data_IF_077383685647
#
_entry.id   IF_077383685647
#
_cell.length_a   1.000
_cell.length_b   1.000
_cell.length_c   1.000
_cell.angle_alpha   90.00
_cell.angle_beta   90.00
_cell.angle_gamma   90.00
#
_symmetry.space_group_name_H-M   'P 1'
#
loop_
_entity.id
_entity.type
_entity.pdbx_description
1 polymer ?
#
# COMPACT_ATOMS: atom_id res chain seq x y z
N UNK A 1 -3.37 -6.72 14.95
CA UNK A 1 -3.91 -5.78 14.13
C UNK A 1 -4.93 -5.51 15.76
N UNK A 2 -5.23 -4.59 15.96
CA UNK A 2 -6.31 -3.30 16.62
C UNK A 2 -7.68 -3.91 16.58
N UNK A 3 -8.58 -4.88 16.89
CA UNK A 3 -10.17 -4.70 16.53
C UNK A 3 -10.79 -3.44 16.43
N UNK A 4 -11.55 -3.26 15.46
CA UNK A 4 -12.13 -1.71 15.34
C UNK A 4 -10.94 -0.91 14.68
N UNK A 5 -9.61 -0.97 14.08
CA UNK A 5 -8.38 -0.27 13.45
C UNK A 5 -9.06 -0.70 11.86
N UNK A 6 -8.47 0.29 11.30
CA UNK A 6 -8.88 0.56 10.29
C UNK A 6 -7.30 0.76 8.99
N UNK A 7 -7.66 -0.56 8.57
CA UNK A 7 -6.49 -0.07 7.05
C UNK A 7 -6.92 0.81 6.18
N UNK A 8 -6.02 1.64 5.88
CA UNK A 8 -6.15 2.72 5.32
C UNK A 8 -5.32 2.84 4.12
N UNK A 9 -5.73 3.00 2.82
CA UNK A 9 -4.49 2.93 1.90
C UNK A 9 -5.09 4.26 0.60
N UNK A 10 -4.29 4.74 0.17
CA UNK A 10 -4.25 6.43 -0.80
C UNK A 10 -3.31 5.65 -2.29
N UNK A 11 -4.12 5.80 -3.06
CA UNK A 11 -2.90 5.00 -4.79
C UNK A 11 -3.43 6.08 -5.43
N UNK A 12 -2.37 7.14 -5.97
CA UNK A 12 -2.99 7.47 -7.11
C UNK A 12 -2.52 6.88 -8.80
N UNK A 13 -3.64 6.71 -9.26
CA UNK A 13 -3.51 5.55 -10.15
C UNK A 13 -3.98 6.48 -11.68
N UNK A 14 -3.02 5.58 -12.89
CA UNK A 14 -3.25 6.40 -14.11
C UNK A 14 -3.81 5.42 -15.05
N UNK A 15 -4.66 5.51 -15.95
CA UNK A 15 -4.55 4.38 -17.11
C UNK A 15 -5.06 4.95 -18.50
N UNK A 16 -4.76 4.61 -19.47
CA UNK A 16 -5.35 4.59 -20.42
C UNK A 16 -5.51 3.53 -21.56
N UNK A 17 -6.48 3.82 -22.82
CA UNK A 17 -7.28 2.74 -23.00
C UNK A 17 -8.83 2.14 -22.31
N UNK A 18 -9.18 1.21 -23.39
CA UNK A 18 -10.41 0.73 -22.53
C UNK A 18 -10.39 -0.11 -21.35
N UNK A 19 -11.25 -0.25 -20.66
CA UNK A 19 -11.45 -1.09 -19.52
C UNK A 19 -12.88 -1.57 -18.96
N UNK A 20 -13.73 -1.03 -19.70
CA UNK A 20 -15.22 -1.89 -20.19
C UNK A 20 -15.66 -2.61 -21.02
N UNK A 21 -16.10 -3.37 -20.26
CA UNK A 21 -16.52 -4.77 -21.04
C UNK A 21 -17.93 -4.35 -21.53
N UNK A 22 -18.48 -4.60 -22.91
CA UNK A 22 -19.27 -4.37 -23.82
C UNK A 22 -19.93 -3.28 -23.91
N UNK A 23 -18.74 -2.30 -23.89
CA UNK A 23 -18.63 -1.08 -24.74
C UNK A 23 -18.44 -0.98 -25.43
N UNK A 24 -18.52 0.44 -27.27
CA UNK A 24 -18.14 0.46 -28.05
C UNK A 24 -16.38 0.31 -28.17
N UNK A 25 -15.84 0.06 -27.04
CA UNK A 25 -14.54 0.39 -27.10
C UNK A 25 -13.63 -0.85 -27.89
N UNK A 26 -12.06 -0.89 -26.96
CA UNK A 26 -11.39 -2.10 -27.64
C UNK A 26 -11.54 -3.29 -26.79
N UNK A 27 -12.31 -3.10 -25.55
CA UNK A 27 -12.15 -4.21 -24.89
C UNK A 27 -13.11 -5.41 -25.55
N UNK A 28 -13.28 -6.42 -25.53
CA UNK A 28 -13.53 -7.27 -25.63
C UNK A 28 -13.89 -8.57 -24.49
N UNK A 29 -14.61 -8.11 -23.36
CA UNK A 29 -14.86 -8.75 -22.40
C UNK A 29 -13.65 -9.34 -21.68
N UNK A 30 -12.52 -8.98 -22.04
CA UNK A 30 -11.43 -8.79 -21.00
C UNK A 30 -10.64 -8.43 -20.61
N UNK A 31 -11.60 -6.98 -20.15
CA UNK A 31 -10.76 -6.45 -19.25
C UNK A 31 -11.80 -5.86 -17.72
N UNK A 32 -11.29 -5.42 -16.49
CA UNK A 32 -11.57 -5.59 -15.64
C UNK A 32 -11.43 -3.87 -15.00
N UNK A 33 -11.97 -3.58 -14.13
CA UNK A 33 -12.01 -2.80 -13.58
C UNK A 33 -10.65 -2.41 -11.82
N UNK A 34 -10.62 -0.98 -11.78
CA UNK A 34 -9.37 -1.51 -10.95
C UNK A 34 -10.20 -2.29 -9.57
N UNK A 35 -9.25 -3.09 -9.24
CA UNK A 35 -9.49 -3.54 -7.75
C UNK A 35 -8.21 -3.58 -7.07
N UNK A 36 -8.55 -3.32 -5.70
CA UNK A 36 -7.44 -3.18 -4.95
C UNK A 36 -8.28 -4.23 -3.22
N UNK A 37 -7.21 -5.22 -3.98
CA UNK A 37 -7.79 -6.25 -2.64
C UNK A 37 -6.17 -6.32 -1.73
N UNK A 38 -7.17 -6.26 -0.36
CA UNK A 38 -6.31 -6.81 0.70
C UNK A 38 -6.64 -8.36 1.12
N UNK A 39 -5.17 -8.47 1.13
CA UNK A 39 -4.37 -10.04 1.93
C UNK A 39 -3.65 -10.26 2.82
N UNK A 40 -4.62 -11.16 3.69
CA UNK A 40 -4.07 -12.01 5.56
C UNK A 40 -2.88 -13.60 4.81
N UNK A 41 -2.14 -13.25 4.32
CA UNK A 41 -1.48 -14.39 3.82
C UNK A 41 -2.11 -15.00 2.59
N UNK A 42 -2.71 -16.26 2.34
CA UNK A 42 -3.17 -16.49 1.43
C UNK A 42 -4.55 -16.16 1.14
N UNK A 43 -5.53 -15.75 2.28
CA UNK A 43 -6.87 -15.64 2.09
C UNK A 43 -7.18 -13.73 1.75
N UNK A 44 -8.15 -14.08 1.02
CA UNK A 44 -8.40 -12.47 0.40
C UNK A 44 -9.49 -12.11 1.69
N UNK A 45 -9.31 -10.79 2.34
CA UNK A 45 -9.73 -10.59 3.58
C UNK A 45 -10.40 -9.45 3.20
N UNK A 46 -10.26 -8.34 2.23
CA UNK A 46 -11.30 -7.11 1.59
C UNK A 46 -10.54 -6.87 0.13
N UNK A 47 -11.93 -6.43 -0.52
CA UNK A 47 -11.84 -5.93 -1.77
C UNK A 47 -12.79 -4.45 -2.63
N UNK A 48 -11.75 -4.14 -2.22
CA UNK A 48 -11.81 -1.87 -3.18
C UNK A 48 -11.99 -2.40 -4.56
N UNK A 49 -13.62 -2.16 -5.34
CA UNK A 49 -13.75 -2.03 -6.46
C UNK A 49 -13.91 -0.72 -7.03
N UNK A 50 -13.39 -0.07 -7.44
CA UNK A 50 -13.29 1.19 -8.10
C UNK A 50 -14.29 1.64 -9.22
N UNK A 51 -14.92 2.34 -9.60
CA UNK A 51 -15.81 2.82 -10.53
C UNK A 51 -15.21 3.29 -11.55
N UNK A 52 -15.67 3.43 -12.45
CA UNK A 52 -14.38 3.94 -13.92
C UNK A 52 -14.59 5.43 -14.24
N UNK A 53 -13.45 5.57 -14.02
CA UNK A 53 -13.35 7.33 -14.50
C UNK A 53 -12.40 7.65 -15.99
N UNK A 54 -12.49 9.03 -16.97
CA UNK A 54 -11.85 9.29 -17.35
C UNK A 54 -10.48 8.91 -17.36
N UNK A 55 -10.22 8.07 -18.58
CA UNK A 55 -8.93 7.72 -19.18
C UNK A 55 -8.10 8.94 -19.51
N UNK A 56 -6.86 8.81 -19.56
CA UNK A 56 -5.70 10.05 -19.32
C UNK A 56 -5.54 10.73 -17.84
N UNK A 57 -6.33 10.68 -17.16
CA UNK A 57 -6.50 11.19 -15.94
C UNK A 57 -5.68 10.33 -14.69
N UNK A 58 -4.59 11.32 -13.83
CA UNK A 58 -4.51 10.50 -12.73
C UNK A 58 -5.36 10.29 -11.80
N UNK A 59 -6.05 9.47 -10.53
CA UNK A 59 -7.21 9.46 -9.84
C UNK A 59 -6.04 9.18 -8.18
N UNK A 60 -6.61 10.31 -7.42
CA UNK A 60 -6.48 9.38 -6.51
C UNK A 60 -7.75 8.50 -5.65
N UNK A 61 -7.03 7.60 -5.47
CA UNK A 61 -8.19 6.39 -4.93
C UNK A 61 -7.89 5.97 -3.65
N UNK A 62 -8.84 6.17 -2.53
CA UNK A 62 -8.82 6.05 -0.80
C UNK A 62 -9.69 4.68 -0.80
N UNK A 63 -9.01 3.86 0.23
CA UNK A 63 -9.52 2.95 0.33
C UNK A 63 -9.81 2.14 1.75
N UNK A 64 -10.54 2.18 2.43
CA UNK A 64 -10.35 1.69 4.06
C UNK A 64 -11.02 0.40 4.34
N UNK A 65 -10.94 -0.13 5.25
CA UNK A 65 -10.71 -1.52 5.73
C UNK A 65 -11.07 -1.68 7.39
N UNK A 66 -12.05 -1.81 8.06
CA UNK A 66 -12.58 -2.11 9.14
C UNK A 66 -11.73 -3.47 9.58
N UNK A 67 -10.77 -4.11 10.38
CA UNK A 67 -10.48 -5.06 11.18
C UNK A 67 -11.75 -5.57 12.20
N UNK A 68 -12.07 -6.71 11.62
CA UNK A 68 -13.12 -7.64 12.72
C UNK A 68 -12.25 -8.50 13.16
N UNK A 69 -12.68 -8.78 14.48
CA UNK A 69 -11.91 -10.13 15.57
C UNK A 69 -11.29 -11.17 14.59
N UNK A 70 -12.28 -11.46 13.73
CA UNK A 70 -11.80 -13.06 12.80
C UNK A 70 -10.42 -12.25 12.04
N UNK A 71 -10.19 -11.24 12.03
CA UNK A 71 -9.21 -10.91 10.78
C UNK A 71 -8.02 -10.18 11.94
N UNK A 72 -7.99 -10.31 13.10
CA UNK A 72 -7.20 -9.29 13.95
C UNK A 72 -6.17 -10.08 14.63
N UNK A 73 -6.05 -11.13 14.46
CA UNK A 73 -4.97 -12.03 14.88
C UNK A 73 -4.15 -12.11 13.32
N UNK A 74 -2.47 -11.80 13.68
CA UNK A 74 -1.60 -12.24 12.32
C UNK A 74 -0.88 -13.14 13.05
N UNK A 75 -0.08 -13.64 12.24
CA UNK A 75 1.11 -15.06 12.65
C UNK A 75 2.03 -14.65 11.49
N UNK A 76 3.07 -14.31 12.26
CA UNK A 76 4.74 -13.75 11.17
C UNK A 76 4.70 -14.84 10.30
N UNK A 77 4.35 -16.41 10.57
CA UNK A 77 4.53 -17.80 9.87
C UNK A 77 3.94 -17.00 8.12
N UNK A 78 2.67 -17.25 8.56
CA UNK A 78 1.49 -17.36 7.76
C UNK A 78 0.80 -16.06 7.15
N UNK A 79 0.65 -15.59 7.88
CA UNK A 79 -0.61 -14.13 7.80
C UNK A 79 0.25 -13.14 7.50
N UNK A 80 1.17 -12.75 6.11
CA UNK A 80 2.33 -11.67 5.34
C UNK A 80 0.70 -10.85 5.13
N UNK A 81 0.68 -9.53 5.69
CA UNK A 81 -0.12 -8.54 4.82
C UNK A 81 0.16 -8.32 3.39
N UNK A 82 -0.70 -8.11 2.59
CA UNK A 82 -0.29 -8.25 0.64
C UNK A 82 -1.50 -7.32 0.34
N UNK A 83 -1.15 -6.01 -0.23
CA UNK A 83 -1.96 -5.39 -0.90
C UNK A 83 -1.96 -5.81 -2.65
N UNK A 84 -2.80 -5.80 -3.03
CA UNK A 84 -2.76 -6.47 -4.74
C UNK A 84 -3.72 -5.01 -4.99
N UNK A 85 -3.25 -4.48 -6.70
CA UNK A 85 -3.48 -3.78 -6.94
C UNK A 85 -3.62 -4.30 -8.14
N UNK A 86 -5.04 -4.56 -8.51
CA UNK A 86 -5.32 -5.06 -10.52
C UNK A 86 -6.34 -4.59 -11.09
N UNK A 87 -5.70 -4.12 -12.28
CA UNK A 87 -6.55 -3.75 -13.49
C UNK A 87 -5.84 -4.38 -15.10
N UNK A 88 -7.52 -4.41 -15.43
CA UNK A 88 -6.96 -5.04 -16.88
C UNK A 88 -7.81 -3.71 -17.94
N UNK A 89 -6.61 -2.81 -18.61
CA UNK A 89 -7.13 -2.42 -19.72
C UNK A 89 -6.36 -2.48 -21.40
N UNK A 90 -6.99 -2.00 -21.93
CA UNK A 90 -6.56 -2.54 -23.50
C UNK A 90 -6.88 -1.18 -24.28
N UNK A 91 -5.92 -0.90 -25.11
CA UNK A 91 -5.57 0.07 -26.02
C UNK A 91 -6.28 -0.50 -27.58
N UNK A 92 -6.00 0.52 -28.43
CA UNK A 92 -6.91 -0.19 -29.69
C UNK A 92 -6.10 0.16 -30.56
N UNK A 93 -4.53 -0.32 -30.32
CA UNK A 93 -3.52 -0.42 -31.31
C UNK A 93 -3.70 -1.59 -32.26
N UNK A 94 -3.82 -1.62 -33.54
CA UNK A 94 -3.92 -2.70 -34.79
C UNK A 94 -2.98 -2.26 -36.06
N UNK A 95 -2.86 -3.28 -36.57
CA UNK A 95 -1.71 -3.85 -37.52
C UNK A 95 -2.60 -2.41 -38.71
N UNK A 96 -2.02 -1.33 -39.80
CA UNK A 96 -2.31 -1.08 -40.85
C UNK A 96 -2.76 -1.79 -41.82
N UNK A 97 -3.07 -1.00 -42.95
CA UNK A 97 -4.11 -1.50 -43.49
C UNK A 97 -2.85 -1.89 -44.86
N UNK A 98 -1.95 -0.79 -44.74
CA UNK A 98 -0.45 -1.49 -45.52
C UNK A 98 0.78 -2.04 -44.70
N UNK A 99 1.23 -3.28 -45.33
CA UNK A 99 2.31 -4.09 -44.78
C UNK A 99 3.01 -2.92 -44.06
N UNK A 100 3.81 -3.74 -42.42
CA UNK A 100 4.41 -2.71 -41.68
C UNK A 100 3.67 -1.53 -40.79
N UNK A 101 2.97 -0.82 -41.11
CA UNK A 101 2.15 0.32 -40.59
C UNK A 101 1.09 -0.45 -39.79
N UNK A 102 1.23 0.43 -38.25
CA UNK A 102 0.30 -0.10 -37.21
C UNK A 102 -0.52 1.43 -36.82
N UNK A 103 -1.85 1.42 -36.64
CA UNK A 103 -2.77 2.79 -36.43
C UNK A 103 -3.06 2.57 -34.52
N UNK A 104 -3.86 3.31 -33.86
CA UNK A 104 -4.16 3.47 -32.79
C UNK A 104 -3.12 3.37 -31.48
N UNK A 105 -3.27 4.00 -29.85
CA UNK A 105 -2.61 3.78 -29.16
C UNK A 105 -2.96 2.91 -28.18
N UNK A 106 -1.29 2.62 -27.62
CA UNK A 106 -1.01 1.08 -26.85
C UNK A 106 -1.91 1.91 -25.59
N UNK A 107 -2.23 0.97 -24.34
CA UNK A 107 -2.81 0.63 -23.33
C UNK A 107 -1.61 1.33 -22.01
N UNK A 108 -1.91 1.88 -21.21
CA UNK A 108 -0.95 1.85 -20.14
C UNK A 108 -1.25 2.12 -19.12
N UNK A 109 -0.57 1.64 -18.22
CA UNK A 109 -1.22 1.48 -16.45
C UNK A 109 0.22 1.89 -15.81
N UNK A 110 -0.27 3.30 -14.86
CA UNK A 110 0.92 3.89 -13.94
C UNK A 110 0.42 4.07 -12.20
N UNK A 111 1.12 3.59 -11.47
CA UNK A 111 0.51 3.75 -9.96
C UNK A 111 1.87 4.89 -9.92
N UNK A 112 1.89 6.00 -8.52
CA UNK A 112 2.06 6.74 -7.82
C UNK A 112 2.42 5.84 -6.89
N UNK A 113 3.91 5.93 -5.73
CA UNK A 113 4.36 4.86 -4.66
C UNK A 113 5.19 6.49 -3.77
N UNK A 114 5.23 5.78 -2.42
CA UNK A 114 5.94 6.71 -1.57
C UNK A 114 4.97 7.94 -1.65
N UNK A 115 5.32 9.51 -1.47
CA UNK A 115 4.46 10.20 -1.02
C UNK A 115 2.88 10.83 -1.88
N UNK A 116 2.76 9.82 -2.65
CA UNK A 116 1.31 9.73 -3.70
C UNK A 116 0.44 8.57 -3.15
N UNK A 117 1.60 7.38 -2.27
CA UNK A 117 1.15 6.34 -2.43
C UNK A 117 1.38 5.44 -1.09
N UNK A 118 0.36 5.32 -0.34
CA UNK A 118 0.52 5.35 1.22
C UNK A 118 -0.82 4.01 1.33
N UNK A 119 -0.06 3.27 2.73
CA UNK A 119 -1.21 2.02 3.27
C UNK A 119 -0.32 2.35 4.34
N UNK A 120 -1.65 2.05 5.51
CA UNK A 120 -0.95 2.53 6.53
C UNK A 120 -1.99 0.88 7.35
N UNK A 121 -1.02 0.15 8.16
CA UNK A 121 -1.46 -0.83 8.55
C UNK A 121 -1.64 -0.80 10.65
N UNK A 122 -2.80 -0.86 10.82
CA UNK A 122 -3.29 -0.54 12.25
C UNK A 122 -2.42 -2.12 13.10
N UNK A 123 -1.23 -1.31 14.11
CA UNK A 123 -0.56 -1.88 14.74
C UNK A 123 -1.15 -2.35 16.23
N UNK A 124 -1.17 -3.25 16.91
CA UNK A 124 -2.15 -3.47 18.30
C UNK A 124 -1.03 -2.70 19.31
N UNK A 125 -2.07 -1.98 20.26
CA UNK A 125 -0.84 -1.31 21.43
C UNK A 125 -0.40 -2.82 22.00
N UNK A 126 -1.27 -3.97 21.95
CA UNK A 126 -0.21 -5.03 23.13
C UNK A 126 1.23 -5.60 22.46
N UNK A 127 1.39 -5.81 21.00
CA UNK A 127 2.37 -5.91 20.20
C UNK A 127 3.22 -5.24 20.97
N UNK A 128 3.58 -4.10 21.52
CA UNK A 128 4.53 -3.59 22.19
C UNK A 128 4.69 -3.83 23.42
N UNK A 129 3.99 -4.68 24.18
CA UNK A 129 4.62 -5.23 25.17
C UNK A 129 6.16 -5.80 25.51
N UNK A 130 6.93 -5.88 26.36
CA UNK A 130 7.94 -6.65 26.25
C UNK A 130 7.36 -8.23 26.39
N UNK A 131 6.54 -8.34 26.77
CA UNK A 131 5.95 -9.92 27.20
C UNK A 131 5.47 -10.72 25.50
N UNK A 132 5.12 -9.48 24.58
CA UNK A 132 4.92 -10.23 23.66
C UNK A 132 6.28 -10.16 22.55
N UNK A 133 7.36 -9.42 22.56
CA UNK A 133 8.85 -9.50 22.14
C UNK A 133 9.89 -10.61 22.87
N UNK A 134 9.15 -10.94 23.88
CA UNK A 134 10.28 -12.16 24.72
C UNK A 134 10.54 -13.16 23.96
N UNK A 135 9.74 -13.26 22.71
CA UNK A 135 9.49 -14.73 21.91
C UNK A 135 10.69 -14.12 20.79
N UNK A 136 10.79 -13.30 20.58
CA UNK A 136 12.01 -12.73 19.67
C UNK A 136 13.12 -12.82 20.43
N UNK A 137 13.35 -13.89 20.69
CA UNK A 137 14.94 -14.03 21.74
C UNK A 137 15.86 -13.76 20.81
N UNK A 138 16.15 -12.65 21.83
CA UNK A 138 17.71 -12.38 21.44
C UNK A 138 18.66 -13.55 20.87
N UNK A 139 18.53 -13.96 19.66
CA UNK A 139 19.93 -14.97 19.55
C UNK A 139 20.94 -14.50 20.06
N UNK A 140 21.33 -15.02 21.17
CA UNK A 140 22.77 -14.72 22.04
C UNK A 140 23.65 -14.20 20.60
N UNK A 141 24.57 -13.16 20.94
CA UNK A 141 25.74 -12.81 19.97
C UNK A 141 26.71 -13.86 19.83
N UNK A 142 26.26 -15.19 18.99
CA UNK A 142 27.58 -16.25 18.45
C UNK A 142 27.83 -14.97 17.21
N UNK A 143 29.27 -15.22 17.82
CA UNK A 143 30.04 -14.37 16.36
C UNK A 143 29.55 -15.18 14.93
N UNK A 144 29.13 -14.59 14.37
CA UNK A 144 29.14 -15.10 12.72
C UNK A 144 30.12 -13.90 12.29
N UNK A 145 31.00 -14.24 11.69
CA UNK A 145 32.07 -13.39 11.35
C UNK A 145 31.76 -12.82 9.59
N UNK A 146 31.49 -11.91 9.63
CA UNK A 146 32.10 -11.55 8.32
C UNK A 146 30.70 -10.09 7.15
N UNK A 147 29.41 -10.15 7.52
CA UNK A 147 28.85 -8.79 7.46
C UNK A 147 28.06 -8.29 8.27
N UNK A 148 28.51 -7.08 8.83
CA UNK A 148 27.94 -6.57 10.03
C UNK A 148 26.66 -5.86 9.62
N UNK A 149 25.30 -5.94 9.57
CA UNK A 149 24.32 -4.96 9.67
C UNK A 149 24.31 -4.45 10.31
N UNK A 150 25.11 -2.83 10.34
CA UNK A 150 24.54 -1.46 11.66
C UNK A 150 23.29 -1.38 11.33
N UNK A 151 22.28 -1.74 12.22
CA UNK A 151 20.64 -1.11 12.33
C UNK A 151 21.20 -0.05 13.68
N UNK A 152 21.87 1.17 13.01
CA UNK A 152 21.56 2.72 14.25
C UNK A 152 20.57 2.84 14.49
N UNK A 153 20.09 2.47 15.91
CA UNK A 153 19.06 2.78 16.49
C UNK A 153 18.98 3.91 17.32
N UNK A 154 18.50 4.89 16.63
CA UNK A 154 18.45 6.33 17.01
C UNK A 154 17.41 6.81 17.74
N UNK A 155 18.11 6.37 19.24
CA UNK A 155 17.37 6.71 20.25
C UNK A 155 17.09 8.84 20.30
N UNK A 156 15.47 9.10 19.93
CA UNK A 156 15.10 10.22 20.04
C UNK A 156 14.98 10.52 21.45
N UNK A 157 16.15 11.23 21.96
CA UNK A 157 16.16 11.68 23.07
C UNK A 157 15.76 13.14 23.36
N UNK A 158 14.71 13.18 24.67
CA UNK A 158 13.91 14.27 24.67
C UNK A 158 14.03 15.61 24.70
N UNK A 159 13.47 16.24 23.75
CA UNK A 159 13.84 17.93 23.99
C UNK A 159 12.33 18.52 25.09
N UNK A 160 12.54 18.49 26.15
CA UNK A 160 11.72 18.98 27.25
C UNK A 160 12.65 20.21 28.04
N UNK A 161 12.96 21.30 27.36
CA UNK A 161 13.63 22.00 28.54
C UNK A 161 12.51 23.35 28.16
N UNK A 162 12.25 23.60 28.98
CA UNK A 162 11.70 24.80 29.94
C UNK A 162 12.10 26.10 29.13
N UNK A 163 11.14 26.45 28.42
CA UNK A 163 11.21 28.44 28.90
C UNK A 163 10.72 29.03 29.75
N UNK A 164 11.88 28.66 30.45
CA UNK A 164 11.85 29.57 32.29
C UNK A 164 11.71 30.77 32.09
N UNK A 165 10.40 31.60 32.01
CA UNK A 165 10.49 33.26 32.55
C UNK A 165 11.36 33.61 32.98
N UNK A 166 12.34 34.46 32.53
CA UNK A 166 13.35 35.72 32.87
C UNK A 166 12.22 36.82 33.58
N UNK A 167 12.30 36.74 35.16
CA UNK A 167 11.82 37.55 35.63
C UNK A 167 13.17 39.20 35.56
N UNK A 168 12.40 40.05 35.61
CA UNK A 168 12.89 41.68 35.82
C UNK A 168 12.91 41.98 36.61
N UNK A 169 14.06 42.75 37.20
CA UNK A 169 14.00 43.61 38.12
C UNK A 169 15.86 44.25 38.25
N UNK A 170 16.25 45.38 38.06
CA UNK A 170 16.46 46.51 38.61
C UNK A 170 17.41 46.70 39.78
N UNK A 171 18.57 46.75 39.25
CA UNK A 171 19.94 47.96 39.74
C UNK A 171 20.92 48.38 38.67
#
# INVERSE_FOLDING_TARGET
MTVGGEIRGNFNIYYEGDNANGGDGSCNNDCDWLNISIFKGAAEIHRHTEQPWVAGNWKNIIFSYTITEENAIWDSVNDNPIVEVTMKVKGDRTNGALPFTVQGDPAAFGMKLASEGLVEFPVDDSSWSEDFQAGVEETPAEDTPGFTLVVASAAIAMAVFINAKKPEDEE
#
